data_IF_805387837336
#
_entry.id   IF_805387837336
#
_cell.length_a   1.000
_cell.length_b   1.000
_cell.length_c   1.000
_cell.angle_alpha   90.00
_cell.angle_beta   90.00
_cell.angle_gamma   90.00
#
_symmetry.space_group_name_H-M   'P 1'
#
loop_
_entity.id
_entity.type
_entity.pdbx_description
1 polymer ?
#
# COMPACT_ATOMS: atom_id res chain seq x y z
N UNK A 1 19.55 -61.00 -28.53
CA UNK A 1 20.69 -59.29 -28.20
C UNK A 1 22.31 -59.67 -28.71
N UNK A 2 23.00 -59.51 -29.37
CA UNK A 2 23.61 -59.21 -30.07
C UNK A 2 24.84 -58.19 -29.14
N UNK A 3 25.53 -57.99 -28.97
CA UNK A 3 27.16 -56.72 -28.06
C UNK A 3 27.98 -56.57 -29.15
N UNK A 4 27.95 -55.40 -29.25
CA UNK A 4 29.18 -54.76 -30.16
C UNK A 4 29.71 -53.61 -29.48
N UNK A 5 30.86 -53.40 -30.00
CA UNK A 5 31.70 -52.23 -28.91
C UNK A 5 31.90 -50.96 -29.71
N UNK A 6 31.20 -49.82 -29.70
CA UNK A 6 30.97 -48.47 -29.99
C UNK A 6 32.45 -47.86 -29.95
N UNK A 7 33.29 -47.53 -31.32
CA UNK A 7 34.49 -46.60 -30.61
C UNK A 7 33.40 -44.43 -30.55
N UNK A 8 34.10 -44.12 -30.19
CA UNK A 8 33.67 -42.61 -30.38
C UNK A 8 34.85 -41.94 -29.73
N UNK A 9 35.22 -40.87 -30.59
CA UNK A 9 36.87 -40.19 -30.20
C UNK A 9 38.07 -41.15 -29.95
N UNK A 10 38.21 -41.10 -29.07
CA UNK A 10 38.67 -41.94 -27.79
C UNK A 10 38.48 -42.92 -26.60
N UNK A 11 37.59 -42.77 -27.18
CA UNK A 11 36.58 -43.23 -25.86
C UNK A 11 36.03 -44.70 -26.49
N UNK A 12 36.53 -46.22 -26.18
CA UNK A 12 35.36 -47.18 -26.31
C UNK A 12 34.40 -47.74 -25.55
N UNK A 13 33.18 -47.97 -26.45
CA UNK A 13 32.50 -48.50 -25.04
C UNK A 13 31.91 -49.88 -25.64
N UNK A 14 32.14 -50.76 -24.72
CA UNK A 14 32.48 -52.21 -24.74
C UNK A 14 31.19 -52.92 -24.12
N UNK A 15 30.72 -53.46 -25.12
CA UNK A 15 29.72 -54.50 -24.90
C UNK A 15 28.11 -53.37 -24.72
N UNK A 16 27.93 -52.68 -26.02
CA UNK A 16 26.52 -52.24 -25.96
C UNK A 16 25.50 -53.08 -26.60
N UNK A 17 24.08 -53.71 -26.10
CA UNK A 17 23.60 -54.81 -26.63
C UNK A 17 22.76 -53.98 -27.71
N UNK A 18 22.52 -54.60 -28.68
CA UNK A 18 21.94 -54.44 -30.11
C UNK A 18 21.15 -55.74 -30.03
N UNK A 19 19.19 -54.73 -30.45
CA UNK A 19 18.49 -56.01 -30.54
C UNK A 19 17.92 -55.95 -31.65
N UNK A 20 18.31 -56.44 -32.49
CA UNK A 20 18.21 -56.41 -34.64
C UNK A 20 16.82 -56.56 -34.72
N UNK A 21 15.59 -57.04 -33.73
CA UNK A 21 14.12 -56.75 -33.73
C UNK A 21 13.58 -55.62 -33.79
N UNK A 22 15.02 -54.68 -33.45
CA UNK A 22 14.10 -53.25 -33.56
C UNK A 22 14.31 -51.82 -33.99
N UNK A 23 13.87 -50.84 -34.65
CA UNK A 23 14.42 -49.58 -35.61
C UNK A 23 15.72 -49.72 -35.07
N UNK A 24 16.23 -48.99 -35.82
CA UNK A 24 17.56 -47.93 -36.04
C UNK A 24 17.83 -46.97 -35.04
N UNK A 25 16.71 -46.56 -35.13
CA UNK A 25 16.47 -45.32 -34.10
C UNK A 25 16.66 -45.08 -32.55
N UNK A 26 16.17 -46.83 -32.05
CA UNK A 26 16.37 -47.05 -30.73
C UNK A 26 17.56 -47.13 -30.40
N UNK A 27 18.27 -47.72 -31.37
CA UNK A 27 20.12 -47.80 -31.10
C UNK A 27 20.52 -46.66 -30.70
N UNK A 28 20.18 -45.61 -31.62
CA UNK A 28 21.16 -44.14 -31.58
C UNK A 28 20.37 -43.78 -30.21
N UNK A 29 19.44 -43.62 -29.67
CA UNK A 29 18.93 -43.38 -28.44
C UNK A 29 20.14 -43.45 -27.56
N UNK A 30 20.20 -44.83 -27.48
CA UNK A 30 20.95 -45.66 -26.49
C UNK A 30 22.46 -44.92 -26.90
N UNK A 31 23.17 -44.66 -27.75
CA UNK A 31 23.91 -43.99 -27.95
C UNK A 31 24.10 -42.44 -27.53
N UNK A 32 22.73 -42.10 -27.90
CA UNK A 32 22.82 -40.79 -27.17
C UNK A 32 22.73 -40.30 -25.64
N UNK A 33 22.07 -41.04 -24.87
CA UNK A 33 21.86 -41.87 -23.75
C UNK A 33 23.90 -41.50 -23.01
N UNK A 34 24.60 -42.29 -23.29
CA UNK A 34 26.14 -42.82 -23.44
C UNK A 34 26.82 -41.58 -23.87
N UNK A 35 26.91 -40.80 -25.26
CA UNK A 35 27.58 -39.62 -25.76
C UNK A 35 27.05 -38.64 -25.72
N UNK A 36 25.99 -38.51 -25.35
CA UNK A 36 25.23 -36.85 -25.67
C UNK A 36 25.10 -36.25 -27.00
N UNK A 37 25.31 -37.11 -28.10
CA UNK A 37 25.51 -36.97 -29.74
C UNK A 37 23.94 -37.35 -30.16
N UNK A 38 23.59 -36.22 -30.86
CA UNK A 38 21.99 -36.56 -30.85
C UNK A 38 21.58 -37.24 -31.75
N UNK A 39 20.52 -38.26 -32.04
CA UNK A 39 20.49 -39.34 -32.64
C UNK A 39 20.40 -38.96 -34.31
N UNK A 40 20.13 -38.29 -34.89
CA UNK A 40 20.31 -37.20 -36.03
C UNK A 40 21.37 -36.73 -36.75
N UNK A 41 22.57 -36.59 -35.53
CA UNK A 41 23.60 -36.58 -36.00
C UNK A 41 24.99 -37.35 -35.77
N UNK A 42 24.68 -38.62 -35.43
CA UNK A 42 25.08 -39.98 -34.78
C UNK A 42 25.17 -40.47 -36.65
N UNK A 43 26.38 -40.35 -36.96
CA UNK A 43 26.87 -41.30 -38.21
C UNK A 43 27.70 -42.64 -37.47
N UNK A 44 27.29 -43.32 -37.87
CA UNK A 44 27.35 -45.17 -37.54
C UNK A 44 28.04 -45.70 -38.91
N UNK A 45 29.47 -45.51 -38.84
CA UNK A 45 30.49 -46.81 -39.84
C UNK A 45 30.51 -47.99 -39.31
N UNK A 46 29.80 -49.29 -39.88
CA UNK A 46 30.48 -50.50 -39.99
C UNK A 46 31.37 -51.09 -41.32
N UNK A 47 32.40 -51.74 -40.69
CA UNK A 47 33.56 -52.21 -41.21
C UNK A 47 33.25 -53.82 -41.83
N UNK A 48 32.67 -53.84 -42.68
CA UNK A 48 31.96 -54.67 -43.82
C UNK A 48 31.77 -56.21 -42.97
N UNK A 49 30.83 -56.50 -43.16
CA UNK A 49 30.52 -58.38 -42.04
C UNK A 49 29.54 -58.35 -41.57
N UNK A 50 28.46 -59.31 -40.79
CA UNK A 50 28.02 -59.74 -40.02
C UNK A 50 28.27 -58.32 -38.44
N UNK A 51 27.03 -58.05 -37.97
CA UNK A 51 27.19 -57.33 -36.83
C UNK A 51 27.76 -58.28 -35.82
N UNK A 52 27.87 -59.50 -35.25
CA UNK A 52 28.21 -59.94 -34.29
C UNK A 52 29.66 -60.00 -33.69
N UNK A 53 30.00 -58.94 -32.68
CA UNK A 53 31.05 -58.83 -32.18
C UNK A 53 32.03 -57.93 -33.05
N UNK A 54 32.03 -57.10 -34.01
CA UNK A 54 32.42 -56.00 -34.13
C UNK A 54 32.48 -54.68 -33.80
N UNK A 55 33.92 -54.22 -34.28
CA UNK A 55 33.99 -52.85 -33.60
C UNK A 55 32.89 -51.53 -34.32
N UNK A 56 31.94 -50.72 -34.10
CA UNK A 56 31.03 -49.55 -34.58
C UNK A 56 32.05 -48.77 -34.78
N UNK A 57 32.53 -47.78 -35.27
CA UNK A 57 32.90 -46.34 -35.40
C UNK A 57 31.78 -45.27 -35.28
N UNK A 58 31.75 -44.64 -34.34
CA UNK A 58 30.41 -43.56 -34.31
C UNK A 58 31.34 -42.07 -34.42
N UNK A 59 31.11 -41.11 -35.58
CA UNK A 59 31.16 -39.77 -35.54
C UNK A 59 29.86 -39.02 -35.33
N UNK A 60 29.97 -37.61 -34.60
CA UNK A 60 29.08 -36.87 -34.48
C UNK A 60 29.51 -36.51 -33.07
N UNK A 61 29.53 -34.60 -33.30
CA UNK A 61 29.72 -33.64 -32.02
C UNK A 61 28.73 -33.64 -31.20
N UNK A 62 28.96 -33.92 -29.60
CA UNK A 62 28.10 -33.67 -28.40
C UNK A 62 27.58 -32.22 -28.46
N UNK A 63 25.84 -31.87 -28.56
CA UNK A 63 25.74 -30.88 -28.45
C UNK A 63 26.44 -30.12 -27.07
N UNK A 64 26.69 -28.51 -26.94
CA UNK A 64 27.66 -28.11 -25.78
C UNK A 64 26.43 -27.47 -25.04
N UNK A 65 26.55 -27.99 -23.85
CA UNK A 65 26.37 -27.83 -22.69
C UNK A 65 25.15 -26.57 -22.30
N UNK A 66 24.20 -26.46 -22.33
CA UNK A 66 23.52 -25.31 -22.00
C UNK A 66 24.66 -24.37 -21.27
N UNK A 67 25.30 -22.92 -21.79
CA UNK A 67 26.04 -22.22 -20.32
C UNK A 67 24.92 -22.03 -19.31
N UNK A 68 25.25 -22.01 -18.58
CA UNK A 68 24.93 -21.20 -17.57
C UNK A 68 24.54 -19.67 -17.55
N UNK A 69 23.46 -18.97 -16.88
CA UNK A 69 23.17 -17.75 -17.49
C UNK A 69 24.39 -16.86 -16.95
N UNK A 70 24.98 -15.92 -17.59
CA UNK A 70 26.34 -15.21 -16.98
C UNK A 70 26.47 -14.10 -16.40
N UNK A 71 25.17 -13.87 -15.70
CA UNK A 71 24.81 -13.14 -14.72
C UNK A 71 24.44 -14.37 -13.60
N UNK A 72 24.98 -14.32 -12.66
CA UNK A 72 24.48 -14.75 -11.25
C UNK A 72 23.17 -14.39 -10.97
N UNK A 73 22.70 -15.25 -10.03
CA UNK A 73 21.85 -14.03 -9.56
C UNK A 73 22.08 -12.85 -8.36
N UNK A 74 21.63 -11.83 -9.07
CA UNK A 74 21.61 -10.34 -8.78
C UNK A 74 20.81 -10.15 -7.81
N UNK A 75 20.71 -9.98 -6.20
CA UNK A 75 20.48 -9.99 -5.44
C UNK A 75 19.03 -8.95 -5.30
N UNK A 76 17.84 -8.62 -4.97
CA UNK A 76 17.36 -7.11 -4.98
C UNK A 76 18.09 -6.36 -4.03
N UNK A 77 18.19 -6.24 -2.94
CA UNK A 77 19.26 -5.61 -2.26
C UNK A 77 20.55 -4.77 -3.13
N UNK A 78 21.15 -5.74 -3.81
CA UNK A 78 22.30 -4.92 -4.65
C UNK A 78 21.76 -3.68 -5.94
N UNK A 79 20.43 -3.69 -6.21
CA UNK A 79 19.57 -2.41 -6.91
C UNK A 79 19.61 -1.03 -6.37
N UNK A 80 19.88 -0.10 -7.20
CA UNK A 80 19.31 1.01 -6.96
C UNK A 80 18.32 1.20 -6.36
N UNK A 81 18.44 2.62 -4.79
CA UNK A 81 17.17 2.42 -4.19
C UNK A 81 15.92 2.61 -5.27
N UNK A 82 16.11 3.28 -6.11
CA UNK A 82 14.63 3.96 -7.41
C UNK A 82 13.94 2.60 -7.37
N UNK A 83 14.99 1.52 -7.98
CA UNK A 83 14.43 0.39 -9.20
C UNK A 83 14.24 -0.13 -8.06
N UNK A 84 14.98 -1.19 -6.76
CA UNK A 84 14.06 -2.03 -5.67
C UNK A 84 12.81 -1.49 -5.46
N UNK A 85 12.05 -0.14 -5.46
CA UNK A 85 10.66 0.59 -5.05
C UNK A 85 9.74 0.26 -6.12
N UNK A 86 10.15 0.48 -7.52
CA UNK A 86 9.94 -0.47 -8.79
C UNK A 86 9.35 -1.22 -8.97
N UNK A 87 10.46 -2.20 -8.62
CA UNK A 87 10.51 -3.72 -8.13
C UNK A 87 9.50 -4.30 -7.28
N UNK A 88 9.20 -4.00 -5.99
CA UNK A 88 8.80 -3.53 -5.12
C UNK A 88 7.14 -3.71 -5.18
N UNK A 89 7.07 -2.81 -6.04
CA UNK A 89 5.53 -2.09 -6.23
C UNK A 89 4.51 -1.54 -5.01
N UNK A 90 6.10 -1.50 -3.46
CA UNK A 90 4.88 -0.66 -2.84
C UNK A 90 5.66 0.61 -1.83
N UNK A 91 5.14 0.89 -0.59
CA UNK A 91 6.40 2.49 -0.26
C UNK A 91 6.99 1.19 1.08
N UNK A 92 7.58 2.29 1.13
CA UNK A 92 8.03 1.28 2.81
C UNK A 92 7.17 1.50 4.24
N UNK A 93 8.48 0.38 5.44
CA UNK A 93 7.43 0.17 6.46
C UNK A 93 7.93 1.60 7.29
N UNK A 94 7.56 1.54 8.62
CA UNK A 94 7.45 2.58 9.85
C UNK A 94 7.74 1.94 10.92
N UNK A 95 9.30 2.49 11.51
CA UNK A 95 9.86 1.73 12.88
C UNK A 95 9.28 1.82 13.66
N UNK A 96 9.05 1.35 15.03
CA UNK A 96 7.90 1.33 15.84
C UNK A 96 8.80 2.11 17.08
N UNK A 97 8.13 3.00 17.67
CA UNK A 97 9.09 3.84 18.58
C UNK A 97 8.70 3.39 19.80
N UNK A 98 8.15 2.37 20.04
CA UNK A 98 7.61 1.81 21.33
C UNK A 98 6.23 2.62 21.42
N UNK A 99 4.98 0.86 21.22
CA UNK A 99 3.77 1.21 21.23
C UNK A 99 3.12 2.05 20.40
N UNK A 100 3.73 2.02 19.61
CA UNK A 100 3.39 3.47 18.12
C UNK A 100 3.00 2.20 17.13
N UNK A 101 2.59 1.20 16.83
CA UNK A 101 1.66 0.27 15.82
C UNK A 101 0.83 1.18 15.30
N UNK A 102 -0.25 2.00 16.42
CA UNK A 102 -1.28 2.64 16.10
C UNK A 102 -1.34 3.79 15.51
N UNK A 103 -0.33 4.70 15.44
CA UNK A 103 0.38 5.41 14.96
C UNK A 103 1.01 4.73 13.34
N UNK A 104 1.53 4.21 13.21
CA UNK A 104 2.17 3.68 12.45
C UNK A 104 1.13 3.01 11.07
N UNK A 105 0.26 2.61 11.56
CA UNK A 105 -1.32 1.83 10.86
C UNK A 105 -2.01 3.19 10.21
N UNK A 106 -2.06 4.38 11.03
CA UNK A 106 -3.11 5.11 10.58
C UNK A 106 -2.29 6.03 9.54
N UNK A 107 -0.86 6.03 9.66
CA UNK A 107 0.14 6.62 8.65
C UNK A 107 -0.15 6.27 7.47
N UNK A 108 0.09 4.53 7.41
CA UNK A 108 -0.05 3.91 6.22
C UNK A 108 -1.24 4.09 5.78
N UNK A 109 -2.65 4.25 6.38
CA UNK A 109 -3.53 3.98 5.92
C UNK A 109 -3.70 5.54 5.03
N UNK A 110 -3.96 6.30 5.29
CA UNK A 110 -3.83 7.85 4.92
C UNK A 110 -2.53 7.52 3.84
N UNK A 111 -1.39 7.74 3.95
CA UNK A 111 -0.82 7.56 2.87
C UNK A 111 -1.15 6.94 1.41
N UNK A 112 -1.84 5.83 1.10
CA UNK A 112 -2.82 5.24 0.26
C UNK A 112 -3.61 6.28 -0.41
N UNK A 113 -4.11 7.43 0.10
CA UNK A 113 -4.81 8.25 -0.51
C UNK A 113 -4.28 9.26 -1.66
N UNK A 114 -4.03 9.21 -3.04
CA UNK A 114 -3.41 10.10 -4.00
C UNK A 114 -4.26 11.03 -3.47
N UNK A 115 -5.00 11.97 -3.25
CA UNK A 115 -5.57 13.03 -3.19
C UNK A 115 -5.18 13.72 -2.28
N UNK A 116 -5.24 12.89 -1.02
CA UNK A 116 -4.05 13.53 0.43
C UNK A 116 -2.96 14.00 -0.18
N UNK A 117 -2.03 12.78 -0.55
CA UNK A 117 -1.08 13.23 -0.45
C UNK A 117 -0.41 14.29 -1.99
N UNK A 118 -1.20 14.60 -2.87
CA UNK A 118 -1.40 15.50 -3.63
C UNK A 118 -1.31 17.19 -3.34
N UNK A 119 -2.47 17.14 -2.20
CA UNK A 119 -2.93 17.95 -1.53
C UNK A 119 -1.70 18.77 -0.54
N UNK A 120 -0.88 17.68 0.46
CA UNK A 120 0.31 17.23 1.17
C UNK A 120 1.35 18.24 0.08
N UNK A 121 1.78 17.57 -0.45
CA UNK A 121 2.73 17.51 -1.67
C UNK A 121 2.79 19.61 -2.03
N UNK A 122 1.11 20.24 -2.19
CA UNK A 122 1.13 21.62 -2.43
C UNK A 122 1.13 22.90 -1.08
N UNK A 123 1.40 22.09 -0.46
CA UNK A 123 1.51 22.89 1.22
C UNK A 123 2.51 23.21 1.75
N UNK A 124 2.89 24.41 1.38
CA UNK A 124 4.32 24.68 2.20
C UNK A 124 4.73 25.59 3.28
N UNK A 125 5.77 25.36 3.64
CA UNK A 125 6.28 26.14 5.08
C UNK A 125 5.72 27.84 4.90
N UNK A 126 5.78 28.43 3.71
CA UNK A 126 4.94 29.81 4.10
C UNK A 126 3.63 30.44 3.89
N UNK A 127 2.82 28.67 3.91
CA UNK A 127 1.48 28.82 3.66
C UNK A 127 0.80 28.45 4.99
N UNK A 128 1.23 29.04 5.79
CA UNK A 128 0.25 28.89 7.68
C UNK A 128 -0.87 30.15 7.40
N UNK A 129 -2.15 29.63 7.37
CA UNK A 129 -3.24 30.33 7.40
C UNK A 129 -3.13 31.11 8.34
N UNK A 130 -3.51 32.14 8.91
CA UNK A 130 -3.97 33.05 9.96
C UNK A 130 -4.59 32.47 11.74
N UNK A 131 -5.50 31.93 10.45
CA UNK A 131 -6.70 30.74 11.74
C UNK A 131 -6.06 29.64 12.35
N UNK A 132 -4.82 29.05 11.77
CA UNK A 132 -4.38 27.61 12.25
C UNK A 132 -3.22 27.92 13.09
N UNK A 133 -2.78 27.06 14.28
CA UNK A 133 -1.80 27.50 15.37
C UNK A 133 -1.02 26.82 14.72
N UNK A 134 0.75 27.38 15.31
CA UNK A 134 2.08 26.85 14.98
C UNK A 134 2.12 25.45 14.74
N UNK A 135 1.49 25.02 15.94
CA UNK A 135 1.52 23.70 16.19
C UNK A 135 1.08 22.66 14.85
N UNK A 136 -0.11 22.90 14.71
CA UNK A 136 -0.70 22.05 13.57
C UNK A 136 -0.32 22.58 12.19
N UNK A 137 0.08 23.86 11.83
CA UNK A 137 0.80 24.21 10.77
C UNK A 137 2.41 23.13 10.58
N UNK A 138 3.00 22.87 11.53
CA UNK A 138 4.08 22.23 11.49
C UNK A 138 3.79 20.44 11.74
N UNK A 139 2.88 19.94 12.59
CA UNK A 139 2.31 18.58 12.11
C UNK A 139 1.66 18.13 10.99
N UNK A 140 1.46 19.39 9.96
CA UNK A 140 1.13 19.01 8.46
C UNK A 140 2.07 19.24 7.75
N UNK A 141 2.99 19.80 7.84
CA UNK A 141 4.48 20.07 7.31
C UNK A 141 5.25 18.51 7.84
N UNK A 142 5.27 18.11 8.65
CA UNK A 142 5.93 16.87 8.67
C UNK A 142 5.18 15.73 8.51
N UNK A 143 3.77 15.86 8.75
CA UNK A 143 2.98 14.89 7.60
C UNK A 143 3.50 14.84 6.26
N UNK A 144 3.73 15.56 5.92
CA UNK A 144 3.81 15.98 4.29
C UNK A 144 5.12 15.41 4.27
N UNK A 145 6.37 16.00 4.86
CA UNK A 145 7.70 15.55 4.73
C UNK A 145 7.49 13.30 4.87
N UNK A 146 6.90 13.43 6.03
CA UNK A 146 6.72 11.72 6.03
C UNK A 146 6.79 10.74 5.34
N UNK A 147 5.47 11.47 4.56
CA UNK A 147 5.19 11.04 3.29
C UNK A 147 6.03 11.20 1.94
N UNK A 148 6.60 11.98 1.70
CA UNK A 148 7.89 12.29 0.90
C UNK A 148 9.24 10.99 1.17
N UNK A 149 8.98 11.10 2.30
CA UNK A 149 10.38 9.86 2.90
C UNK A 149 9.76 8.65 2.37
N UNK A 150 8.58 7.83 2.68
CA UNK A 150 8.23 7.06 2.68
C UNK A 150 7.93 6.59 0.90
N UNK A 151 7.82 7.25 0.07
CA UNK A 151 7.32 7.31 -1.21
C UNK A 151 9.05 6.87 -1.99
N UNK A 152 9.96 7.43 -1.23
CA UNK A 152 11.38 7.45 -1.66
C UNK A 152 12.09 6.65 -1.60
N UNK A 153 12.25 6.51 0.06
CA UNK A 153 12.40 4.95 0.52
C UNK A 153 11.99 3.58 0.35
N UNK A 154 12.77 2.97 0.08
CA UNK A 154 12.37 0.87 0.35
C UNK A 154 13.12 0.89 2.04
N UNK A 155 13.57 1.77 2.35
CA UNK A 155 14.58 1.14 3.73
C UNK A 155 13.10 1.80 5.05
N UNK A 156 13.08 0.98 5.94
CA UNK A 156 11.66 1.23 6.80
C UNK A 156 12.27 2.78 7.54
N UNK A 157 11.45 3.72 7.88
CA UNK A 157 11.34 5.04 7.79
C UNK A 157 11.20 5.55 9.31
N UNK A 158 11.98 5.91 9.85
CA UNK A 158 11.48 6.38 11.77
C UNK A 158 10.82 7.81 11.60
N UNK A 159 9.67 7.97 12.03
CA UNK A 159 8.51 8.71 12.12
C UNK A 159 9.00 9.92 13.14
N UNK A 160 10.24 10.18 13.66
CA UNK A 160 10.74 10.51 14.86
C UNK A 160 10.11 12.14 14.74
N UNK A 161 10.35 13.34 13.92
CA UNK A 161 9.66 14.86 13.55
C UNK A 161 8.44 14.54 13.75
N UNK A 162 7.62 13.68 12.76
CA UNK A 162 5.97 13.42 13.29
C UNK A 162 5.68 13.36 14.74
N UNK A 163 6.23 12.19 15.21
CA UNK A 163 5.84 11.84 16.11
C UNK A 163 6.46 12.37 17.59
N UNK A 164 7.30 13.73 17.48
CA UNK A 164 7.68 14.85 18.33
C UNK A 164 6.46 16.07 18.03
N UNK A 165 5.82 15.90 17.05
CA UNK A 165 5.11 17.27 16.77
C UNK A 165 3.80 16.30 16.89
N UNK A 166 3.24 15.54 16.99
CA UNK A 166 2.16 14.83 17.59
C UNK A 166 1.96 14.94 18.61
N UNK A 167 2.92 14.22 19.72
CA UNK A 167 2.67 14.42 21.40
C UNK A 167 2.18 16.24 21.83
N UNK A 168 3.12 16.85 20.99
CA UNK A 168 3.19 18.07 21.58
C UNK A 168 1.93 18.80 21.15
N UNK A 169 1.03 18.75 19.58
CA UNK A 169 -0.34 18.96 19.87
C UNK A 169 -1.28 17.99 20.69
N UNK A 170 -1.13 16.64 21.08
CA UNK A 170 -1.93 15.98 21.39
C UNK A 170 -1.44 15.36 22.52
N UNK A 171 -1.61 15.97 24.35
CA UNK A 171 -0.34 14.90 25.04
C UNK A 171 -0.27 14.17 25.12
N UNK A 172 -2.04 13.28 25.30
CA UNK A 172 -2.45 12.02 25.72
C UNK A 172 -1.40 11.17 24.74
N UNK A 173 -1.36 11.78 24.05
CA UNK A 173 -0.31 10.53 22.87
C UNK A 173 1.00 10.48 23.59
N UNK A 174 1.24 11.12 24.78
CA UNK A 174 2.97 11.42 25.22
C UNK A 174 2.80 10.69 26.78
N UNK A 175 1.41 10.07 27.17
CA UNK A 175 1.46 9.15 28.52
C UNK A 175 2.04 8.02 28.59
N UNK A 176 2.93 8.25 29.62
CA UNK A 176 3.80 7.37 30.25
C UNK A 176 3.29 5.89 30.98
N UNK A 177 3.38 4.80 30.88
CA UNK A 177 3.09 3.95 31.97
C UNK A 177 4.40 2.90 32.40
N UNK A 178 4.85 3.06 33.69
CA UNK A 178 6.11 2.74 34.01
C UNK A 178 7.07 3.03 33.31
N UNK A 179 7.15 4.33 33.13
CA UNK A 179 8.32 4.68 31.94
C UNK A 179 8.40 4.70 30.89
N UNK A 180 7.73 3.58 30.31
CA UNK A 180 7.46 3.48 28.92
C UNK A 180 6.15 3.78 28.01
N UNK A 181 6.20 4.60 27.05
CA UNK A 181 5.24 5.07 26.24
C UNK A 181 3.91 4.19 25.90
N UNK A 182 2.98 4.69 26.71
CA UNK A 182 1.67 3.89 26.40
C UNK A 182 0.86 4.08 24.98
N UNK A 183 0.62 2.11 24.59
CA UNK A 183 -0.46 2.01 23.38
C UNK A 183 -1.69 3.24 23.80
N UNK A 184 -2.02 3.82 22.39
CA UNK A 184 -3.31 4.36 22.15
C UNK A 184 -3.92 4.03 21.29
N UNK A 185 -5.20 4.49 20.72
CA UNK A 185 -6.51 4.12 19.98
C UNK A 185 -6.20 4.59 19.02
N UNK A 186 -6.16 4.08 17.62
CA UNK A 186 -5.77 4.62 16.06
C UNK A 186 -6.91 4.88 15.74
N UNK A 187 -8.03 5.17 15.54
CA UNK A 187 -9.16 5.99 15.92
C UNK A 187 -9.03 7.53 16.66
N UNK A 188 -8.67 7.56 17.36
CA UNK A 188 -8.47 8.73 18.22
C UNK A 188 -7.24 9.59 17.15
N UNK A 189 -5.98 8.60 16.99
CA UNK A 189 -5.11 8.82 16.01
C UNK A 189 -5.31 9.19 14.65
N UNK A 190 -6.52 8.65 13.99
CA UNK A 190 -7.19 9.06 12.67
C UNK A 190 -7.87 10.23 13.02
N UNK A 191 -8.60 10.45 13.77
CA UNK A 191 -9.74 11.43 13.66
C UNK A 191 -8.78 12.78 13.77
N UNK A 192 -7.77 12.64 14.96
CA UNK A 192 -7.18 14.05 15.23
C UNK A 192 -6.23 14.54 14.13
N UNK A 193 -5.45 13.36 13.55
CA UNK A 193 -4.45 13.90 12.39
C UNK A 193 -5.50 14.58 11.25
N UNK A 194 -7.02 13.69 10.71
CA UNK A 194 -7.52 14.58 9.93
C UNK A 194 -8.13 15.96 10.06
N UNK A 195 -8.66 15.97 11.57
CA UNK A 195 -8.92 16.97 11.80
C UNK A 195 -7.49 18.20 11.69
N UNK A 196 -6.29 18.11 12.58
CA UNK A 196 -5.49 19.21 11.84
C UNK A 196 -5.43 19.34 10.35
N UNK A 197 -5.44 17.88 9.51
CA UNK A 197 -5.06 17.96 8.40
C UNK A 197 -6.31 18.87 7.55
N UNK A 198 -7.54 18.24 8.10
CA UNK A 198 -8.62 19.51 7.91
C UNK A 198 -8.49 20.92 8.11
N UNK A 199 -8.09 21.24 8.94
CA UNK A 199 -7.96 23.13 9.26
C UNK A 199 -6.59 23.50 8.64
N UNK A 200 -5.26 22.58 8.19
CA UNK A 200 -4.72 23.32 7.78
C UNK A 200 -4.55 23.04 6.17
N UNK A 201 -5.46 22.30 5.53
CA UNK A 201 -5.47 22.45 3.92
C UNK A 201 -6.37 22.96 3.84
N UNK A 202 -7.72 23.52 4.04
CA UNK A 202 -8.80 23.89 3.44
C UNK A 202 -7.93 25.55 3.64
N UNK A 203 -8.30 25.59 1.76
CA UNK A 203 -7.72 26.50 1.20
C UNK A 203 -9.03 27.26 0.64
N UNK A 204 -9.03 28.66 0.29
CA UNK A 204 -10.07 29.38 0.42
C UNK A 204 -10.77 29.24 -0.88
N UNK A 205 -11.69 28.34 -0.64
CA UNK A 205 -12.21 28.36 -2.51
C UNK A 205 -12.60 27.11 -2.88
N UNK A 206 -11.98 26.20 -2.32
CA UNK A 206 -11.94 24.84 -2.99
C UNK A 206 -12.75 23.59 -2.01
N UNK A 207 -13.74 23.50 -1.77
CA UNK A 207 -14.86 22.45 -1.05
C UNK A 207 -14.04 21.26 -1.76
N UNK A 208 -12.68 20.98 -1.48
CA UNK A 208 -12.27 19.46 -1.97
C UNK A 208 -12.28 18.26 -1.11
N UNK A 209 -13.39 17.92 -0.73
CA UNK A 209 -13.94 17.09 -0.34
C UNK A 209 -12.79 15.51 -0.05
N UNK A 210 -11.75 15.90 -0.03
CA UNK A 210 -10.66 14.37 0.68
C UNK A 210 -11.91 13.61 1.22
N UNK A 211 -12.73 13.83 2.11
CA UNK A 211 -13.35 12.25 2.35
C UNK A 211 -14.71 12.80 1.94
N UNK A 212 -15.61 12.98 0.78
CA UNK A 212 -16.87 13.19 0.66
C UNK A 212 -18.30 13.18 1.45
N UNK A 213 -17.98 13.46 2.60
CA UNK A 213 -18.92 13.86 3.47
C UNK A 213 -18.15 15.25 4.33
N UNK A 214 -19.25 16.68 4.28
CA UNK A 214 -18.73 16.97 5.51
C UNK A 214 -19.22 15.43 6.78
N UNK A 215 -17.45 15.76 7.75
CA UNK A 215 -17.65 14.54 8.72
C UNK A 215 -18.95 15.19 9.64
N UNK A 216 -19.81 13.98 10.18
CA UNK A 216 -20.91 14.39 10.65
C UNK A 216 -20.62 14.84 12.00
N UNK A 217 -19.21 14.05 12.70
CA UNK A 217 -18.97 14.59 13.89
C UNK A 217 -17.87 16.08 13.60
N UNK A 218 -18.31 16.82 13.04
CA UNK A 218 -17.53 18.43 12.71
C UNK A 218 -19.40 18.83 13.03
N UNK A 219 -20.18 18.41 12.21
CA UNK A 219 -21.76 19.25 12.46
C UNK A 219 -22.03 18.90 14.00
N UNK A 220 -22.01 17.55 14.37
CA UNK A 220 -22.33 17.97 15.67
C UNK A 220 -21.58 18.33 16.71
N UNK A 221 -20.18 19.10 16.58
CA UNK A 221 -19.44 19.80 17.15
C UNK A 221 -19.76 21.31 16.69
N UNK A 222 -20.17 21.84 15.78
CA UNK A 222 -20.64 23.12 15.38
C UNK A 222 -21.98 23.64 15.82
N UNK A 223 -23.15 22.45 16.03
CA UNK A 223 -24.25 22.10 16.06
C UNK A 223 -24.11 22.30 18.06
N UNK A 224 -23.12 21.26 18.69
CA UNK A 224 -23.03 21.58 20.02
C UNK A 224 -22.44 22.80 20.40
N UNK A 225 -21.67 23.03 19.88
CA UNK A 225 -20.76 24.51 20.12
C UNK A 225 -21.97 26.24 19.97
N UNK A 226 -23.23 25.43 19.04
CA UNK A 226 -24.24 26.71 18.96
C UNK A 226 -24.93 26.62 20.38
N UNK A 227 -25.22 25.18 20.44
CA UNK A 227 -26.49 24.95 21.73
C UNK A 227 -25.71 25.29 22.72
N UNK A 228 -24.09 25.46 23.19
CA UNK A 228 -23.67 25.87 24.26
C UNK A 228 -23.18 27.70 24.01
N UNK A 229 -23.64 28.10 23.46
CA UNK A 229 -23.70 29.92 23.26
C UNK A 229 -22.22 30.22 23.00
N UNK A 230 -21.30 29.69 22.44
CA UNK A 230 -20.06 29.66 22.59
C UNK A 230 -19.59 31.03 21.08
N UNK A 231 -19.94 32.15 21.03
CA UNK A 231 -19.67 33.14 20.17
C UNK A 231 -18.38 33.84 20.33
N UNK A 232 -17.34 33.58 19.15
CA UNK A 232 -15.71 33.64 18.58
C UNK A 232 -16.00 35.21 18.81
N UNK A 233 -15.38 35.35 19.85
CA UNK A 233 -14.70 37.03 20.23
C UNK A 233 -14.17 37.71 19.26
N UNK A 234 -14.39 38.18 18.52
CA UNK A 234 -14.02 39.13 17.62
C UNK A 234 -13.94 40.42 18.60
N UNK A 235 -12.64 40.66 18.96
CA UNK A 235 -12.15 42.05 20.04
C UNK A 235 -12.86 43.54 18.27
N UNK A 236 -13.46 44.50 18.86
CA UNK A 236 -13.15 45.77 18.68
C UNK A 236 -14.40 45.87 19.79
N UNK A 237 -13.47 47.14 20.28
CA UNK A 237 -14.71 48.45 21.51
C UNK A 237 -15.39 49.36 21.08
N UNK A 238 -16.39 49.25 21.80
CA UNK A 238 -16.21 50.57 22.92
C UNK A 238 -17.69 50.56 23.55
N UNK A 239 -17.79 51.04 24.48
CA UNK A 239 -18.89 51.42 25.47
C UNK A 239 -20.57 51.33 25.46
N UNK A 240 -20.56 50.83 26.26
CA UNK A 240 -21.98 51.43 27.60
C UNK A 240 -22.69 50.50 27.96
N UNK A 241 -23.01 50.96 29.23
CA UNK A 241 -23.61 50.74 30.12
C UNK A 241 -25.53 49.79 29.85
N UNK A 242 -25.58 49.35 31.05
CA UNK A 242 -26.86 49.33 31.24
C UNK A 242 -28.59 48.99 30.48
N UNK A 243 -29.74 48.25 30.33
CA UNK A 243 -30.43 48.05 31.26
C UNK A 243 -31.59 46.72 31.09
N UNK A 244 -32.04 46.06 31.48
CA UNK A 244 -32.36 44.91 31.68
C UNK A 244 -33.98 45.17 31.72
N UNK A 245 -34.81 44.62 30.88
CA UNK A 245 -36.02 44.60 30.56
C UNK A 245 -36.74 43.53 29.53
N UNK A 246 -37.49 42.61 30.23
CA UNK A 246 -38.57 41.58 29.29
C UNK A 246 -40.03 42.20 29.37
N UNK A 247 -40.25 41.60 28.22
CA UNK A 247 -42.15 41.81 28.14
C UNK A 247 -42.26 40.70 26.56
N UNK A 248 -43.26 39.81 27.43
CA UNK A 248 -43.88 38.90 26.40
C UNK A 248 -44.87 39.27 25.49
N UNK A 249 -45.30 38.78 23.93
CA UNK A 249 -46.49 38.99 23.59
C UNK A 249 -46.45 38.00 22.00
N UNK A 250 -47.31 37.04 22.27
CA UNK A 250 -47.74 36.18 21.20
C UNK A 250 -48.51 37.17 20.02
N UNK A 251 -48.46 36.17 18.41
CA UNK A 251 -48.87 36.81 17.47
C UNK A 251 -48.27 36.20 16.32
N UNK A 252 -49.71 34.63 15.86
CA UNK A 252 -49.65 33.99 15.31
C UNK A 252 -50.19 34.23 13.69
N UNK A 253 -49.18 33.41 12.70
CA UNK A 253 -49.93 32.76 11.20
C UNK A 253 -49.23 31.95 10.93
N UNK A 254 -50.34 31.32 9.85
CA UNK A 254 -49.39 29.80 9.10
C UNK A 254 -49.07 30.97 7.91
N UNK A 255 -47.95 29.93 7.35
CA UNK A 255 -47.89 29.80 6.08
C UNK A 255 -46.44 28.17 5.43
N UNK A 256 -47.59 27.20 5.43
CA UNK A 256 -46.51 26.33 4.46
C UNK A 256 -46.19 26.72 3.04
N UNK A 257 -45.09 26.93 2.38
CA UNK A 257 -44.35 26.78 1.55
C UNK A 257 -42.81 26.11 1.17
N UNK A 258 -42.78 25.23 0.76
CA UNK A 258 -42.08 24.55 -0.07
C UNK A 258 -41.49 25.32 -1.45
N UNK A 259 -40.13 25.78 -1.12
CA UNK A 259 -38.83 26.41 -2.14
C UNK A 259 -37.94 26.04 -2.53
N UNK A 260 -38.11 24.93 -3.67
CA UNK A 260 -36.72 24.66 -4.47
C UNK A 260 -36.74 26.30 -5.14
N UNK A 261 -34.48 25.96 -4.91
CA UNK A 261 -33.72 26.94 -4.86
C UNK A 261 -33.00 26.42 -5.79
N UNK A 262 -33.35 26.72 -6.99
CA UNK A 262 -32.69 26.26 -8.72
C UNK A 262 -31.47 27.81 -8.26
N UNK A 263 -30.42 28.05 -8.24
CA UNK A 263 -29.23 28.94 -8.58
C UNK A 263 -28.63 28.67 -10.12
N UNK A 264 -28.67 29.02 -10.73
CA UNK A 264 -28.03 29.86 -11.94
C UNK A 264 -26.53 29.16 -12.02
N UNK A 265 -26.27 28.61 -12.99
CA UNK A 265 -24.48 28.47 -13.94
C UNK A 265 -24.12 30.52 -14.03
N UNK A 266 -22.88 30.88 -13.36
CA UNK A 266 -21.92 31.77 -14.54
C UNK A 266 -20.42 30.65 -13.82
N UNK A 267 -20.05 30.85 -15.62
CA UNK A 267 -19.41 29.68 -16.13
C UNK A 267 -17.63 29.95 -15.69
N UNK A 268 -16.73 28.72 -15.33
CA UNK A 268 -15.81 28.58 -15.64
C UNK A 268 -15.52 27.29 -15.95
N UNK A 269 -14.42 26.93 -16.89
CA UNK A 269 -13.98 26.06 -17.95
C UNK A 269 -14.40 24.59 -17.51
N UNK A 270 -14.56 23.56 -17.91
CA UNK A 270 -15.12 22.30 -18.52
C UNK A 270 -13.67 21.28 -17.62
N UNK A 271 -14.44 21.26 -16.39
CA UNK A 271 -13.66 20.02 -15.50
C UNK A 271 -14.64 18.34 -15.69
N UNK A 272 -14.22 17.58 -16.51
CA UNK A 272 -14.80 16.38 -16.70
C UNK A 272 -15.73 16.32 -15.48
N UNK A 273 -17.25 16.36 -15.63
CA UNK A 273 -18.26 15.99 -15.05
C UNK A 273 -18.28 14.16 -14.56
N UNK A 274 -17.97 14.23 -13.38
CA UNK A 274 -17.15 12.72 -13.09
C UNK A 274 -18.31 12.30 -12.04
N UNK A 275 -19.63 11.48 -12.18
CA UNK A 275 -20.01 11.62 -11.12
C UNK A 275 -19.98 10.25 -10.57
N UNK A 276 -20.54 10.26 -9.48
CA UNK A 276 -20.39 8.92 -8.61
C UNK A 276 -21.27 8.11 -8.35
N UNK A 277 -20.57 6.92 -8.76
CA UNK A 277 -21.71 5.83 -9.21
C UNK A 277 -22.77 5.21 -7.78
N UNK A 278 -22.22 4.92 -6.87
CA UNK A 278 -22.03 4.81 -5.88
C UNK A 278 -21.90 3.37 -5.17
N UNK A 279 -20.65 3.01 -6.06
CA UNK A 279 -20.14 1.66 -5.95
C UNK A 279 -18.57 2.39 -4.83
N UNK A 280 -17.97 1.59 -4.46
CA UNK A 280 -17.00 1.82 -3.43
C UNK A 280 -16.33 0.32 -3.52
N UNK A 281 -14.93 0.84 -3.89
CA UNK A 281 -13.83 -0.29 -3.75
C UNK A 281 -12.96 -0.07 -2.15
N UNK A 282 -12.53 -1.29 -1.87
CA UNK A 282 -11.75 -1.03 -0.47
C UNK A 282 -10.53 -0.93 -0.95
N UNK A 283 -9.91 0.16 -0.29
CA UNK A 283 -8.46 0.30 -0.73
C UNK A 283 -7.56 0.46 0.27
N UNK A 284 -8.22 0.06 1.48
CA UNK A 284 -6.82 0.26 2.70
C UNK A 284 -8.09 -0.31 4.37
N UNK A 285 -7.29 -1.72 4.98
CA UNK A 285 -8.08 -1.74 6.06
C UNK A 285 -6.91 -1.69 7.17
N UNK A 286 -7.37 -0.94 8.40
CA UNK A 286 -6.49 -0.61 9.37
C UNK A 286 -6.50 -1.83 10.34
N UNK A 287 -6.38 -2.67 10.81
CA UNK A 287 -6.97 -4.05 11.87
C UNK A 287 -6.04 -3.95 13.18
N UNK A 288 -6.62 -4.17 14.32
CA UNK A 288 -6.54 -4.53 15.54
C UNK A 288 -6.58 -6.26 15.57
N UNK A 289 -5.31 -6.20 16.72
CA UNK A 289 -4.98 -7.74 16.83
C UNK A 289 -4.87 -7.74 18.60
N UNK A 290 -5.65 -8.19 18.88
CA UNK A 290 -5.75 -7.98 20.93
C UNK A 290 -7.26 -8.54 21.47
N UNK A 291 -7.28 -8.93 22.41
CA UNK A 291 -8.23 -8.40 23.08
C UNK A 291 -8.66 -7.84 24.16
N UNK A 292 -8.09 -6.59 24.29
CA UNK A 292 -8.35 -5.53 25.19
C UNK A 292 -7.64 -3.65 24.13
N UNK A 293 -8.39 -3.01 24.71
CA UNK A 293 -8.10 -1.64 23.79
C UNK A 293 -7.01 -1.34 24.69
N UNK A 294 -6.23 -2.05 25.67
CA UNK A 294 -5.33 -1.49 26.18
C UNK A 294 -4.00 -1.89 26.27
N UNK A 295 -4.19 -3.00 25.05
CA UNK A 295 -3.00 -3.76 24.62
C UNK A 295 -3.26 -4.49 23.25
N UNK A 296 -2.62 -4.95 22.96
CA UNK A 296 -2.61 -5.13 21.41
C UNK A 296 -1.67 -4.42 20.19
N UNK A 297 -2.03 -5.33 18.78
CA UNK A 297 -1.11 -4.32 17.75
C UNK A 297 -2.29 -4.10 16.49
N UNK A 298 -1.60 -3.23 16.10
CA UNK A 298 -2.30 -2.67 15.06
C UNK A 298 -1.33 -2.29 13.39
N UNK A 299 -2.16 -3.05 12.59
CA UNK A 299 -1.61 -3.39 11.33
C UNK A 299 -2.75 -2.95 10.07
N UNK A 300 -1.86 -2.32 9.46
CA UNK A 300 -2.70 -1.83 8.02
C UNK A 300 -2.02 -2.54 6.98
N UNK A 301 -3.33 -2.64 6.08
CA UNK A 301 -2.98 -3.52 5.03
C UNK A 301 -3.63 -2.46 3.92
N UNK A 302 -3.14 -2.00 2.70
CA UNK A 302 -3.28 -1.06 1.70
C UNK A 302 -2.94 -2.08 0.28
N UNK A 303 -4.15 -1.77 -0.22
CA UNK A 303 -4.12 -2.50 -2.02
C UNK A 303 -3.48 -1.04 -2.60
N UNK A 304 -2.00 -1.49 -3.06
CA UNK A 304 -1.34 -1.02 -4.44
C UNK A 304 -2.43 -0.65 -5.67
N UNK A 305 -1.92 0.41 -6.49
CA UNK A 305 -2.67 0.49 -7.52
C UNK A 305 -2.23 -0.52 -8.71
N UNK A 306 -1.04 -1.29 -8.28
CA UNK A 306 -1.21 -3.18 -9.10
C UNK A 306 -2.08 -4.03 -8.51
N UNK A 307 -3.30 -3.64 -7.74
CA UNK A 307 -4.10 -4.51 -7.18
C UNK A 307 -3.45 -5.16 -5.88
N UNK A 308 -2.21 -5.53 -5.63
CA UNK A 308 -1.66 -6.23 -4.78
C UNK A 308 -1.93 -5.85 -3.54
N UNK A 309 -2.43 -6.65 -2.64
CA UNK A 309 -2.17 -6.01 -0.93
C UNK A 309 -0.68 -5.79 -0.19
N UNK A 310 -0.91 -4.90 0.27
CA UNK A 310 0.72 -4.98 1.14
C UNK A 310 0.20 -5.02 2.65
N UNK A 311 0.26 -5.84 3.69
CA UNK A 311 0.70 -6.03 5.21
C UNK A 311 1.77 -5.33 5.50
N UNK A 312 1.43 -4.09 6.29
CA UNK A 312 2.54 -3.09 6.84
C UNK A 312 2.55 -3.15 8.73
N UNK A 313 3.57 -4.08 8.71
CA UNK A 313 3.15 -4.74 10.08
C UNK A 313 4.64 -4.17 10.65
N UNK A 314 4.52 -2.33 11.40
CA UNK A 314 5.48 -1.67 11.32
C UNK A 314 6.35 -1.48 10.74
N UNK A 315 7.77 -1.81 10.34
CA UNK A 315 9.13 -1.70 9.58
C UNK A 315 8.48 -2.87 8.27
N UNK A 316 7.80 -3.77 8.59
CA UNK A 316 7.67 -5.25 7.63
C UNK A 316 6.64 -4.77 6.54
N UNK A 317 6.84 -4.53 5.22
CA UNK A 317 6.11 -4.61 4.34
C UNK A 317 5.46 -6.58 3.70
N UNK A 318 4.57 -6.78 3.94
CA UNK A 318 4.80 -8.11 3.76
C UNK A 318 3.47 -7.84 2.49
N UNK A 319 3.44 -8.66 1.51
CA UNK A 319 2.74 -8.86 0.30
C UNK A 319 1.19 -9.71 0.78
N UNK A 320 0.87 -9.76 0.17
CA UNK A 320 -0.67 -10.26 0.98
C UNK A 320 -1.43 -10.69 -0.52
N UNK A 321 -2.79 -12.04 -0.66
CA UNK A 321 -3.74 -12.20 -1.31
C UNK A 321 -4.91 -11.56 -0.60
N UNK A 322 -5.46 -11.02 -2.09
CA UNK A 322 -7.31 -10.41 -1.89
C UNK A 322 -7.87 -11.44 -0.63
N UNK A 323 -7.61 -13.07 -0.78
CA UNK A 323 -8.31 -13.71 -0.02
C UNK A 323 -8.10 -13.57 1.53
N UNK A 324 -7.06 -13.00 1.75
CA UNK A 324 -6.59 -13.27 3.37
C UNK A 324 -7.31 -12.03 3.61
N UNK A 325 -7.20 -10.85 3.27
CA UNK A 325 -8.06 -9.64 3.45
C UNK A 325 -9.67 -9.74 4.05
N UNK A 326 -10.33 -10.87 3.37
CA UNK A 326 -11.71 -11.29 3.86
C UNK A 326 -11.36 -11.94 4.91
N UNK A 327 -10.29 -12.85 5.79
CA UNK A 327 -10.00 -12.81 6.99
C UNK A 327 -10.20 -12.45 8.21
N UNK A 328 -10.17 -11.07 7.33
CA UNK A 328 -9.90 -9.83 8.58
C UNK A 328 -11.66 -9.06 9.08
N UNK A 329 -12.12 -10.12 8.75
CA UNK A 329 -13.99 -10.18 9.28
C UNK A 329 -13.76 -10.63 10.76
N UNK A 330 -12.92 -11.18 11.35
CA UNK A 330 -12.63 -11.17 12.67
C UNK A 330 -13.02 -12.69 13.18
N UNK A 331 -13.83 -13.09 14.45
CA UNK A 331 -13.84 -14.19 15.11
C UNK A 331 -12.67 -15.18 15.61
N UNK A 332 -11.95 -14.54 15.93
CA UNK A 332 -11.13 -14.66 17.01
C UNK A 332 -10.10 -14.48 17.26
N UNK A 333 -8.59 -14.86 17.80
CA UNK A 333 -7.28 -13.90 18.10
C UNK A 333 -6.24 -13.70 17.33
N UNK A 334 -7.48 -13.76 15.61
CA UNK A 334 -6.39 -13.05 14.56
C UNK A 334 -6.74 -11.37 14.18
N UNK A 335 -6.06 -11.06 13.35
CA UNK A 335 -6.49 -9.36 13.28
C UNK A 335 -8.07 -9.36 12.70
N UNK A 336 -8.29 -8.25 13.40
CA UNK A 336 -9.59 -7.77 13.31
C UNK A 336 -9.64 -6.49 12.86
N UNK A 337 -10.42 -6.06 11.35
CA UNK A 337 -10.94 -5.09 10.51
C UNK A 337 -11.89 -4.58 11.85
N UNK A 338 -10.65 -3.13 11.96
CA UNK A 338 -11.53 -1.62 13.13
C UNK A 338 -11.84 -0.45 11.78
N UNK A 339 -10.84 -0.15 11.55
CA UNK A 339 -11.35 0.73 9.93
C UNK A 339 -11.02 0.58 8.87
N UNK A 340 -11.85 0.75 7.98
CA UNK A 340 -11.87 0.03 6.75
C UNK A 340 -12.04 1.75 5.25
N UNK A 341 -11.26 1.72 4.72
CA UNK A 341 -11.24 2.81 4.26
C UNK A 341 -11.59 2.35 2.22
N UNK A 342 -12.59 3.21 2.00
CA UNK A 342 -13.27 3.01 0.41
C UNK A 342 -12.86 3.99 -0.17
N UNK A 343 -12.69 3.41 -1.35
CA UNK A 343 -13.09 4.66 -2.53
C UNK A 343 -14.09 4.71 -3.34
N UNK A 344 -14.59 5.89 -3.98
CA UNK A 344 -15.52 5.62 -4.40
C UNK A 344 -15.38 5.10 -5.82
N UNK A 345 -15.98 4.73 -6.87
CA UNK A 345 -15.95 4.70 -8.35
C UNK A 345 -16.48 5.73 -9.06
N UNK A 346 -15.52 6.41 -9.51
CA UNK A 346 -15.92 7.07 -10.32
C UNK A 346 -16.36 6.94 -11.75
N UNK A 347 -17.09 7.32 -12.85
CA UNK A 347 -17.06 7.43 -14.43
C UNK A 347 -16.91 8.92 -15.11
N UNK A 348 -16.17 9.18 -15.58
CA UNK A 348 -16.30 10.18 -16.57
C UNK A 348 -17.23 10.04 -17.83
N UNK A 349 -17.71 11.34 -17.60
CA UNK A 349 -18.26 11.31 -18.97
C UNK A 349 -17.85 11.54 -20.56
#
# INVERSE_FOLDING_TARGET
>A
MLTVSVKWQKELLKAVEIDTSQPPYVFKCQLYDLTGVPPERQKIMVKGGLLKGQKLMMMGTADEVVKAPEKGPVFMEDLPEEEQVVSLGHSAGLFNLGNTCYMNSTVQCLHSVPELKSSLVKYSHSGRNNDVDQTSHMLTIATRDLFGELDKSVKPVAPMQFWTLLRKKYPQFGQLHNGVFMQQDAEECWTQLLYTLSQSLRSAGSRDLLFGAVLPSMILRDEEGKKLGLKANGKSSSSKDDDVKMIDGEGSSNASGESTVTTSQEGVPSDKETRLTGIYDLVAVLTHKGRSADSGHYVAWVKQESGKWIEFDDDNPIPQREEDIVKLSGGGDWHMAYICMYKARTVSM
#
